data_IF_553269714528
#
_entry.id   IF_553269714528
#
_cell.length_a   1.000
_cell.length_b   1.000
_cell.length_c   1.000
_cell.angle_alpha   90.00
_cell.angle_beta   90.00
_cell.angle_gamma   90.00
#
_symmetry.space_group_name_H-M   'P 1'
#
loop_
_entity.id
_entity.type
_entity.pdbx_description
1 polymer ?
#
# COMPACT_ATOMS: atom_id res chain seq x y z
N UNK A 1 1.65 -21.26 4.05
CA UNK A 1 0.32 -19.74 3.99
C UNK A 1 0.73 -18.84 5.10
N UNK A 2 0.76 -19.40 6.58
CA UNK A 2 1.45 -18.57 7.83
C UNK A 2 2.47 -17.95 7.76
N UNK A 3 3.64 -18.59 7.07
CA UNK A 3 4.96 -17.59 6.78
C UNK A 3 4.56 -16.37 6.10
N UNK A 4 3.80 -16.36 4.89
CA UNK A 4 3.42 -15.03 4.11
C UNK A 4 2.76 -13.92 4.58
N UNK A 5 1.69 -14.45 5.28
CA UNK A 5 1.21 -13.68 6.73
C UNK A 5 1.95 -12.90 7.49
N UNK A 6 2.67 -13.50 8.15
CA UNK A 6 3.51 -13.11 9.32
C UNK A 6 4.80 -12.02 8.45
N UNK A 7 5.07 -12.33 7.41
CA UNK A 7 6.00 -11.44 6.73
C UNK A 7 5.38 -9.76 6.33
N UNK A 8 3.67 -10.10 6.09
CA UNK A 8 3.14 -8.86 5.61
C UNK A 8 3.05 -8.35 6.61
N UNK A 9 2.45 -8.67 8.03
CA UNK A 9 2.46 -7.71 9.22
C UNK A 9 3.69 -7.11 9.42
N UNK A 10 5.07 -7.84 9.27
CA UNK A 10 5.96 -7.23 9.46
C UNK A 10 6.26 -5.86 8.80
N UNK A 11 5.39 -6.09 7.28
CA UNK A 11 5.87 -4.97 6.28
C UNK A 11 5.32 -3.84 6.49
N UNK A 12 4.10 -4.51 7.08
CA UNK A 12 2.91 -3.23 7.54
C UNK A 12 3.60 -2.31 8.62
N UNK A 13 4.31 -3.02 9.61
CA UNK A 13 4.50 -2.37 10.71
C UNK A 13 5.99 -1.63 10.32
N UNK A 14 6.56 -2.13 9.58
CA UNK A 14 7.76 -1.11 9.10
C UNK A 14 7.34 0.19 8.32
N UNK A 15 6.68 -0.06 7.09
CA UNK A 15 6.10 0.68 6.36
C UNK A 15 5.34 1.75 7.23
N UNK A 16 4.95 1.72 7.97
CA UNK A 16 4.07 2.11 8.60
C UNK A 16 5.20 3.51 9.43
N UNK A 17 6.23 2.81 10.18
CA UNK A 17 7.50 3.72 10.87
C UNK A 17 7.79 4.72 9.64
N UNK A 18 8.13 3.82 8.15
CA UNK A 18 8.40 5.36 7.08
C UNK A 18 7.38 5.94 6.74
N UNK A 19 6.21 5.73 6.78
CA UNK A 19 5.03 6.93 6.25
C UNK A 19 4.95 7.81 7.61
N UNK A 20 6.00 7.75 9.02
CA UNK A 20 5.34 9.09 10.06
C UNK A 20 6.97 9.46 10.25
N UNK A 21 7.97 8.91 9.48
CA UNK A 21 9.14 9.75 9.60
C UNK A 21 8.58 10.35 7.93
N UNK A 22 7.99 10.36 6.54
CA UNK A 22 7.73 10.74 5.60
C UNK A 22 6.84 10.76 5.25
N UNK A 23 5.94 11.02 4.95
CA UNK A 23 4.36 10.71 5.07
C UNK A 23 3.94 10.94 3.28
N UNK A 24 4.79 11.74 2.93
CA UNK A 24 4.67 12.11 0.88
C UNK A 24 5.45 11.07 0.55
N UNK A 25 5.41 9.68 0.51
CA UNK A 25 6.18 8.80 0.02
C UNK A 25 5.29 7.98 -0.93
N UNK A 26 4.95 7.67 -2.02
CA UNK A 26 4.12 7.02 -2.83
C UNK A 26 4.61 5.80 -3.31
N UNK A 27 5.41 5.54 -3.22
CA UNK A 27 6.23 4.19 -2.91
C UNK A 27 6.02 3.06 -1.78
N UNK A 28 6.15 3.93 -0.51
CA UNK A 28 5.79 3.18 0.70
C UNK A 28 4.14 2.70 0.93
N UNK A 29 3.33 3.80 0.56
CA UNK A 29 2.11 3.97 0.56
C UNK A 29 1.24 2.30 -0.66
N UNK A 30 2.22 2.08 -1.82
CA UNK A 30 1.91 1.50 -2.77
C UNK A 30 2.26 0.05 -2.09
N UNK A 31 3.29 -0.10 -1.63
CA UNK A 31 3.40 -1.10 -0.81
C UNK A 31 3.05 -1.78 0.13
N UNK A 32 2.80 -0.50 1.41
CA UNK A 32 1.93 -0.45 2.32
C UNK A 32 0.01 -1.65 1.60
N UNK A 33 -0.22 -1.23 0.99
CA UNK A 33 -1.41 -1.25 0.13
C UNK A 33 -1.55 -2.76 -0.26
N UNK A 34 -0.21 -3.02 -0.86
CA UNK A 34 -0.51 -4.69 -1.11
C UNK A 34 -0.09 -5.95 -0.11
N UNK A 35 0.98 -4.95 0.96
CA UNK A 35 0.74 -5.70 2.40
C UNK A 35 -0.56 -5.62 2.74
N UNK A 36 -1.30 -4.93 2.91
CA UNK A 36 -2.47 -4.81 3.11
C UNK A 36 -3.16 -6.09 2.74
N UNK A 37 -4.07 -6.06 1.22
CA UNK A 37 -4.21 -6.65 0.35
C UNK A 37 -3.83 -7.78 0.70
N UNK A 38 -3.01 -8.39 0.87
CA UNK A 38 -2.38 -9.59 0.84
C UNK A 38 -2.71 -10.52 2.27
N UNK A 39 -3.06 -9.60 3.17
CA UNK A 39 -3.65 -9.94 4.80
C UNK A 39 -5.17 -9.62 4.62
N UNK A 40 -6.04 -9.48 3.65
CA UNK A 40 -7.82 -9.45 3.19
C UNK A 40 -7.87 -7.90 3.83
N UNK A 41 -7.20 -7.18 4.15
CA UNK A 41 -7.46 -5.91 4.86
C UNK A 41 -7.90 -4.76 3.55
N UNK A 42 -8.10 -5.54 2.48
CA UNK A 42 -8.84 -4.86 1.40
C UNK A 42 -9.46 -3.27 1.59
N UNK A 43 -10.37 -2.78 2.88
CA UNK A 43 -10.53 -1.36 2.36
C UNK A 43 -9.22 -0.68 3.16
N UNK A 44 -7.95 -1.17 3.61
CA UNK A 44 -6.86 -0.16 4.29
C UNK A 44 -6.10 -0.51 2.62
N UNK A 45 -6.31 -1.31 2.27
CA UNK A 45 -5.55 -1.43 0.98
C UNK A 45 -5.97 -0.55 0.07
N UNK A 46 -7.18 -0.22 -0.02
CA UNK A 46 -7.54 0.72 -0.91
C UNK A 46 -6.87 2.32 -0.22
N UNK A 47 -7.47 2.49 0.86
CA UNK A 47 -6.79 3.75 1.09
C UNK A 47 -5.21 4.36 0.96
N UNK A 48 -4.47 3.34 1.35
CA UNK A 48 -3.16 3.54 0.92
C UNK A 48 -3.10 3.30 -0.45
N UNK A 49 -3.59 2.75 -1.63
CA UNK A 49 -3.46 3.05 -3.11
C UNK A 49 -3.97 4.63 -3.96
N UNK A 50 -5.69 5.40 -2.65
CA UNK A 50 -5.36 6.45 -3.29
C UNK A 50 -4.89 7.51 -2.83
N UNK A 51 -3.70 7.14 -1.61
CA UNK A 51 -2.84 8.01 -1.22
C UNK A 51 -1.94 8.32 -2.22
N UNK A 52 -1.57 6.85 -2.33
CA UNK A 52 -0.48 6.74 -3.47
C UNK A 52 -0.49 7.16 -4.74
N UNK A 53 -1.79 7.20 -5.25
CA UNK A 53 -1.98 7.73 -6.63
C UNK A 53 -2.23 9.56 -6.12
N UNK A 54 -2.54 10.29 -5.40
CA UNK A 54 -2.79 11.37 -5.02
C UNK A 54 -1.45 11.92 -4.83
N UNK A 55 -0.86 11.26 -4.24
CA UNK A 55 0.61 12.06 -3.81
C UNK A 55 1.78 11.47 -5.60
N UNK A 56 1.30 10.74 -6.40
CA UNK A 56 2.08 10.52 -7.77
C UNK A 56 1.10 9.97 -9.02
N UNK A 57 0.17 10.89 -9.19
CA UNK A 57 -0.92 10.73 -9.81
C UNK A 57 -0.75 10.17 -11.71
N UNK A 58 0.87 10.97 -12.04
CA UNK A 58 1.18 9.92 -13.33
C UNK A 58 2.24 9.50 -13.42
N UNK A 59 3.05 9.70 -12.01
CA UNK A 59 4.24 8.45 -12.23
C UNK A 59 3.84 7.30 -11.83
N UNK A 60 4.85 6.08 -11.42
CA UNK A 60 5.07 4.97 -11.43
C UNK A 60 3.96 4.43 -10.59
N UNK A 61 4.46 4.69 -9.21
CA UNK A 61 3.41 4.39 -7.98
C UNK A 61 2.18 4.50 -7.96
N UNK A 62 1.70 5.86 -8.33
CA UNK A 62 0.14 6.15 -8.88
C UNK A 62 -0.73 5.18 -9.96
N UNK A 63 0.08 4.97 -10.76
CA UNK A 63 -0.49 4.30 -12.16
C UNK A 63 -0.90 2.50 -11.69
N UNK A 64 0.40 2.93 -10.63
CA UNK A 64 -0.14 0.51 -10.02
C UNK A 64 -1.15 0.99 -9.20
N UNK A 65 -0.84 1.99 -8.85
CA UNK A 65 -1.94 1.83 -7.31
C UNK A 65 -3.57 1.98 -8.09
N UNK A 66 -3.58 2.93 -9.06
CA UNK A 66 -5.03 3.16 -9.83
C UNK A 66 -5.50 1.87 -10.78
N UNK A 67 -4.48 0.88 -10.95
CA UNK A 67 -4.59 -0.63 -11.64
C UNK A 67 -4.90 -1.42 -10.14
N UNK A 68 -4.63 -1.54 -8.91
CA UNK A 68 -4.95 -2.21 -8.04
C UNK A 68 -6.54 -1.59 -7.44
N UNK A 69 -6.90 -0.25 -7.24
CA UNK A 69 -7.99 0.13 -7.02
C UNK A 69 -9.39 -0.48 -7.94
N UNK A 70 -8.53 -0.35 -9.51
CA UNK A 70 -9.33 -1.29 -10.48
C UNK A 70 -10.28 -2.07 -10.13
N UNK A 71 -9.20 -3.16 -9.58
CA UNK A 71 -9.22 -4.63 -9.57
C UNK A 71 -10.29 -4.36 -7.98
N UNK A 72 -10.14 -3.47 -7.35
CA UNK A 72 -10.81 -4.02 -6.14
C UNK A 72 -12.22 -2.82 -6.26
N UNK A 73 -12.77 -2.56 -7.33
CA UNK A 73 -14.69 -2.31 -7.26
C UNK A 73 -15.44 -3.72 -7.19
#
# INVERSE_FOLDING_TARGET
>A
VYIAQKRYEQAVEVLQQVLRLKSDYPEARLDLGIAYLKLGKTERAKMEFERALALDPQGEFGKQARKYLELLR
#
